data_IF_333516123686
#
_entry.id   IF_333516123686
#
_cell.length_a   1.000
_cell.length_b   1.000
_cell.length_c   1.000
_cell.angle_alpha   90.00
_cell.angle_beta   90.00
_cell.angle_gamma   90.00
#
_symmetry.space_group_name_H-M   'P 1'
#
loop_
_entity.id
_entity.type
_entity.pdbx_description
1 polymer ?
#
# COMPACT_ATOMS: atom_id res chain seq x y z
N UNK A 1 9.59 -4.70 0.67
CA UNK A 1 8.78 -3.03 0.18
C UNK A 1 7.78 -2.78 0.95
N UNK A 2 7.34 -1.66 0.52
CA UNK A 2 6.00 -0.69 1.03
C UNK A 2 5.19 -1.27 2.59
N UNK A 3 6.46 -1.46 3.50
CA UNK A 3 6.05 -2.21 4.66
C UNK A 3 5.37 -3.04 5.04
N UNK A 4 5.24 -4.30 4.48
CA UNK A 4 5.35 -5.74 4.25
C UNK A 4 6.32 -6.03 4.49
N UNK A 5 5.52 -7.36 5.44
CA UNK A 5 6.65 -8.11 5.55
C UNK A 5 5.35 -9.79 5.96
N UNK A 6 6.83 -10.29 4.67
CA UNK A 6 6.12 -12.16 4.57
C UNK A 6 5.37 -12.36 2.98
N UNK A 7 5.23 -13.44 2.32
CA UNK A 7 4.69 -13.39 1.26
C UNK A 7 2.94 -13.17 1.12
N UNK A 8 2.13 -13.21 2.08
CA UNK A 8 0.94 -13.15 2.07
C UNK A 8 0.46 -11.72 2.38
N UNK A 9 1.39 -11.21 3.25
CA UNK A 9 0.86 -9.73 3.13
C UNK A 9 1.66 -8.75 2.23
N UNK A 10 2.72 -9.46 1.30
CA UNK A 10 3.30 -8.92 -0.10
C UNK A 10 2.11 -9.36 -1.18
N UNK A 11 1.62 -10.63 -1.20
CA UNK A 11 0.35 -10.98 -2.27
C UNK A 11 -1.07 -10.06 -1.63
N UNK A 12 -1.28 -9.55 -0.42
CA UNK A 12 -2.60 -8.74 -0.52
C UNK A 12 -2.20 -7.42 -0.86
N UNK A 13 -0.90 -6.93 -0.65
CA UNK A 13 -0.03 -5.38 -1.18
C UNK A 13 -0.27 -4.83 -2.63
N UNK A 14 0.30 -6.09 -3.30
CA UNK A 14 0.08 -6.40 -4.81
C UNK A 14 -1.22 -6.53 -5.45
N UNK A 15 -1.60 -7.87 -5.03
CA UNK A 15 -2.78 -8.31 -5.60
C UNK A 15 -4.18 -8.47 -5.24
N UNK A 16 -4.23 -8.03 -3.50
CA UNK A 16 -5.27 -7.90 -2.70
C UNK A 16 -5.89 -9.17 -2.25
N UNK A 17 -5.15 -10.12 -2.98
CA UNK A 17 -5.70 -11.56 -1.95
C UNK A 17 -4.61 -12.10 -1.35
N UNK A 18 -4.55 -13.54 -1.00
CA UNK A 18 -4.33 -14.32 -0.10
C UNK A 18 -2.99 -15.01 -0.91
N UNK A 19 -1.74 -14.96 -0.54
CA UNK A 19 -0.56 -16.24 -0.79
C UNK A 19 -0.78 -17.46 -1.80
N UNK A 20 -1.89 -18.31 -0.95
CA UNK A 20 -2.56 -19.42 -1.30
C UNK A 20 -3.13 -19.00 -2.57
N UNK A 21 -3.85 -18.17 -2.90
CA UNK A 21 -4.37 -17.86 -4.53
C UNK A 21 -3.07 -17.37 -5.60
N UNK A 22 -1.82 -17.01 -5.37
CA UNK A 22 -1.00 -16.86 -6.09
C UNK A 22 -0.81 -17.38 -7.68
N UNK A 23 -0.73 -16.52 -8.47
CA UNK A 23 -0.28 -17.17 -9.87
C UNK A 23 1.11 -17.14 -9.92
N UNK A 24 1.52 -18.51 -10.65
CA UNK A 24 3.02 -18.47 -11.19
C UNK A 24 3.31 -16.78 -11.17
N UNK A 25 2.78 -15.87 -12.68
CA UNK A 25 3.15 -14.40 -12.43
C UNK A 25 3.44 -13.76 -11.39
N UNK A 26 2.41 -14.04 -10.47
CA UNK A 26 2.12 -13.03 -9.56
C UNK A 26 3.21 -13.16 -8.44
N UNK A 27 2.89 -14.33 -8.57
CA UNK A 27 4.89 -15.39 -7.50
C UNK A 27 5.91 -14.51 -7.94
N UNK A 28 6.45 -14.67 -9.70
CA UNK A 28 7.48 -13.99 -10.04
C UNK A 28 7.65 -12.72 -9.54
N UNK A 29 6.05 -11.88 -9.99
CA UNK A 29 6.64 -10.07 -9.07
C UNK A 29 6.90 -10.20 -8.14
N UNK A 30 6.70 -11.07 -7.23
CA UNK A 30 7.19 -10.91 -5.64
C UNK A 30 8.56 -11.37 -5.37
N UNK A 31 8.95 -11.72 -6.27
CA UNK A 31 10.67 -12.97 -6.32
C UNK A 31 11.29 -11.36 -6.91
N UNK A 32 11.24 -10.75 -8.11
CA UNK A 32 11.61 -9.70 -8.28
C UNK A 32 11.66 -8.81 -7.49
N UNK A 33 10.78 -8.56 -6.39
CA UNK A 33 11.00 -7.52 -5.52
C UNK A 33 11.88 -7.85 -4.39
N UNK A 34 12.53 -8.61 -3.93
CA UNK A 34 13.36 -9.14 -3.10
C UNK A 34 14.82 -8.61 -3.85
N UNK A 35 14.93 -8.64 -4.92
CA UNK A 35 16.10 -8.03 -5.78
C UNK A 35 15.98 -6.41 -5.46
N UNK A 36 15.46 -5.47 -5.47
CA UNK A 36 15.37 -4.41 -5.65
C UNK A 36 13.52 -3.83 -6.25
N UNK A 37 13.08 -3.64 -4.68
CA UNK A 37 11.73 -3.43 -4.55
C UNK A 37 11.02 -1.98 -5.34
N UNK A 38 12.32 -0.86 -5.51
CA UNK A 38 11.92 0.53 -5.64
C UNK A 38 12.14 0.50 -7.60
N UNK A 39 12.85 -0.35 -7.76
CA UNK A 39 13.39 -0.34 -9.07
C UNK A 39 12.47 -1.70 -10.23
N UNK A 40 11.37 -2.03 -9.49
CA UNK A 40 11.37 -3.26 -10.11
C UNK A 40 9.47 -3.39 -9.54
N UNK A 41 8.97 -2.12 -9.10
CA UNK A 41 8.18 -1.98 -8.56
C UNK A 41 6.77 -1.93 -9.71
N UNK A 42 6.02 -3.18 -9.97
CA UNK A 42 4.90 -3.08 -11.19
C UNK A 42 4.16 -1.96 -11.16
N UNK A 43 4.03 -1.06 -10.59
CA UNK A 43 3.20 0.14 -10.18
C UNK A 43 3.71 1.26 -10.96
N UNK A 44 5.18 1.53 -10.72
CA UNK A 44 5.82 2.60 -10.60
C UNK A 44 6.54 2.59 -12.34
N UNK A 45 7.09 1.32 -12.41
CA UNK A 45 7.89 0.72 -13.14
C UNK A 45 7.34 -0.68 -14.43
N UNK A 46 6.49 -0.47 -14.39
CA UNK A 46 5.72 -1.46 -15.21
C UNK A 46 6.27 -2.25 -16.29
N UNK A 47 7.30 -1.83 -16.94
CA UNK A 47 8.06 -2.59 -18.08
C UNK A 47 9.09 -2.94 -17.82
N UNK A 48 9.94 -2.72 -16.79
CA UNK A 48 10.96 -2.82 -16.21
C UNK A 48 10.21 -4.42 -15.11
N UNK A 49 9.10 -4.59 -14.80
CA UNK A 49 8.44 -5.77 -13.82
C UNK A 49 8.51 -6.86 -14.94
N UNK A 50 7.82 -6.08 -16.16
CA UNK A 50 8.03 -7.19 -17.37
C UNK A 50 8.81 -7.72 -17.90
N UNK A 51 9.87 -7.52 -18.28
CA UNK A 51 11.10 -7.85 -18.46
C UNK A 51 11.89 -8.75 -17.36
N UNK A 52 11.84 -8.30 -16.15
CA UNK A 52 12.49 -9.52 -15.29
C UNK A 52 11.58 -10.05 -14.31
N UNK A 53 9.98 -10.18 -14.89
CA UNK A 53 9.43 -11.36 -14.74
C UNK A 53 9.77 -12.29 -15.39
N UNK A 54 9.61 -12.37 -16.83
CA UNK A 54 9.84 -13.30 -17.88
C UNK A 54 10.68 -13.85 -17.49
N UNK A 55 12.55 -13.25 -16.98
CA UNK A 55 13.47 -14.10 -16.44
C UNK A 55 13.15 -15.16 -15.56
N UNK A 56 12.24 -14.57 -14.39
CA UNK A 56 12.01 -15.60 -13.50
C UNK A 56 11.29 -16.56 -13.97
N UNK A 57 10.16 -16.39 -14.68
CA UNK A 57 9.32 -17.17 -15.21
C UNK A 57 9.84 -18.17 -16.23
N UNK A 58 10.73 -17.73 -16.90
CA UNK A 58 11.83 -18.91 -17.64
C UNK A 58 12.70 -19.95 -16.66
N UNK A 59 12.88 -19.09 -15.51
CA UNK A 59 13.98 -20.06 -14.56
C UNK A 59 12.71 -21.04 -13.85
N UNK A 60 11.60 -20.49 -13.76
CA UNK A 60 10.43 -21.72 -12.91
C UNK A 60 10.59 -22.82 -13.93
N UNK A 61 10.26 -22.55 -15.20
CA UNK A 61 10.08 -23.12 -16.59
C UNK A 61 11.06 -24.46 -16.68
N UNK A 62 12.15 -23.86 -16.76
CA UNK A 62 13.63 -24.46 -16.43
C UNK A 62 13.81 -25.42 -15.39
N UNK A 63 12.91 -25.20 -14.57
CA UNK A 63 13.34 -26.06 -12.74
C UNK A 63 11.91 -26.73 -12.82
N UNK A 64 11.33 -26.83 -13.93
CA UNK A 64 10.04 -27.73 -14.00
C UNK A 64 8.75 -27.67 -13.10
N UNK A 65 8.79 -26.23 -12.50
CA UNK A 65 7.79 -26.22 -11.94
C UNK A 65 6.68 -25.46 -12.46
N UNK A 66 6.75 -25.33 -13.93
CA UNK A 66 5.25 -24.59 -14.44
C UNK A 66 5.69 -25.34 -15.89
N UNK A 67 5.07 -25.53 -16.86
CA UNK A 67 5.18 -25.66 -17.90
C UNK A 67 5.04 -24.41 -18.94
N UNK A 68 6.12 -23.93 -20.37
CA UNK A 68 5.80 -23.03 -21.29
C UNK A 68 4.42 -22.40 -21.04
N UNK A 69 3.62 -22.95 -21.38
CA UNK A 69 2.39 -22.62 -21.81
C UNK A 69 1.52 -22.09 -20.75
N UNK A 70 1.74 -22.63 -19.30
CA UNK A 70 1.67 -21.88 -17.81
C UNK A 70 2.40 -21.02 -17.87
N UNK A 71 3.20 -20.71 -17.94
CA UNK A 71 3.90 -19.56 -18.00
C UNK A 71 3.72 -18.55 -18.70
N UNK A 72 3.42 -18.67 -19.85
CA UNK A 72 3.01 -17.51 -21.09
C UNK A 72 1.51 -17.03 -20.82
N UNK A 73 0.84 -17.68 -20.48
CA UNK A 73 -0.65 -17.52 -19.75
C UNK A 73 -0.61 -17.20 -19.07
N UNK A 74 -0.23 -17.12 -17.88
CA UNK A 74 0.32 -16.60 -16.59
C UNK A 74 0.76 -14.52 -17.09
N UNK A 75 1.51 -14.94 -17.41
CA UNK A 75 2.36 -13.45 -17.69
C UNK A 75 0.77 -12.53 -18.34
N UNK A 76 0.15 -13.37 -19.62
CA UNK A 76 -0.44 -12.63 -20.84
C UNK A 76 -1.61 -11.83 -19.63
N UNK A 77 -2.42 -13.25 -18.66
CA UNK A 77 -3.52 -12.80 -17.83
C UNK A 77 -3.03 -11.24 -16.95
N UNK A 78 -2.09 -11.67 -16.42
CA UNK A 78 -1.72 -11.17 -15.12
C UNK A 78 -1.48 -9.24 -15.86
N UNK A 79 -0.73 -9.00 -17.04
CA UNK A 79 -0.76 -7.67 -17.79
C UNK A 79 -1.69 -7.23 -18.09
N UNK A 80 -2.79 -8.28 -18.71
CA UNK A 80 -4.02 -8.20 -19.33
C UNK A 80 -5.03 -7.17 -18.51
N UNK A 81 -4.82 -7.47 -17.23
CA UNK A 81 -6.17 -7.42 -16.08
C UNK A 81 -5.08 -5.62 -15.11
N UNK A 82 -3.96 -5.75 -15.38
CA UNK A 82 -2.90 -4.92 -14.81
C UNK A 82 -3.77 -3.78 -14.69
N UNK A 83 -4.05 -2.97 -13.55
CA UNK A 83 -4.85 -1.56 -13.19
C UNK A 83 -3.10 -0.92 -13.03
N UNK A 84 -3.03 -0.52 -14.32
CA UNK A 84 -1.94 0.67 -14.91
C UNK A 84 -2.25 2.43 -14.20
N UNK A 85 -3.61 2.62 -13.97
CA UNK A 85 -3.81 3.51 -12.48
C UNK A 85 -3.10 3.58 -11.43
N UNK A 86 -3.33 2.25 -11.02
CA UNK A 86 -2.63 2.01 -9.62
C UNK A 86 -1.46 2.52 -9.41
N UNK A 87 -0.55 3.26 -8.28
CA UNK A 87 0.38 3.46 -7.83
C UNK A 87 0.75 3.08 -6.40
N UNK A 88 2.47 3.09 -5.95
CA UNK A 88 2.54 2.26 -4.68
C UNK A 88 2.35 2.99 -3.85
N UNK A 89 1.58 4.05 -3.62
CA UNK A 89 0.94 4.80 -2.57
C UNK A 89 -0.64 4.34 -2.50
N UNK A 90 -1.08 3.94 -3.91
CA UNK A 90 -2.92 3.64 -3.73
C UNK A 90 -2.89 1.92 -3.04
N UNK A 91 -1.83 1.35 -3.75
CA UNK A 91 -1.54 -0.19 -2.95
C UNK A 91 -1.81 -0.05 -1.79
N UNK A 92 -0.95 0.84 -1.01
CA UNK A 92 -0.76 1.19 0.08
C UNK A 92 -2.32 1.25 1.09
N UNK A 93 -2.99 2.21 0.15
CA UNK A 93 -3.91 1.99 0.80
C UNK A 93 -5.27 1.05 0.23
N UNK A 94 -5.05 0.20 -0.18
CA UNK A 94 -5.83 -0.99 -0.21
C UNK A 94 -5.39 -2.36 1.01
N UNK A 95 -4.67 -1.95 1.76
CA UNK A 95 -4.46 -2.69 2.61
C UNK A 95 -6.15 -2.91 3.53
N UNK A 96 -6.12 -4.70 3.94
CA UNK A 96 -7.72 -4.60 4.48
C UNK A 96 -7.63 -4.29 6.11
N UNK A 97 -6.96 -2.97 6.42
CA UNK A 97 -7.14 -2.35 6.94
C UNK A 97 -8.05 -0.81 7.03
N UNK A 98 -9.06 -1.21 7.87
CA UNK A 98 -10.46 -0.75 8.04
C UNK A 98 -10.23 0.54 8.97
N UNK A 99 -8.91 0.83 9.73
CA UNK A 99 -8.45 1.72 10.43
C UNK A 99 -7.18 2.15 10.32
N UNK A 100 -6.82 2.59 9.56
CA UNK A 100 -5.22 2.67 8.85
C UNK A 100 -4.69 3.65 10.38
N UNK A 101 -4.93 5.12 10.97
CA UNK A 101 -4.76 5.93 11.48
C UNK A 101 -4.75 5.09 12.74
N UNK A 102 -5.49 4.58 12.80
CA UNK A 102 -5.10 3.94 14.08
C UNK A 102 -4.46 2.63 14.50
N UNK A 103 -4.44 1.76 13.47
CA UNK A 103 -3.58 0.77 13.35
C UNK A 103 -1.63 1.55 13.56
N UNK A 104 -1.87 2.37 12.54
CA UNK A 104 -0.24 3.27 12.90
C UNK A 104 -0.03 3.86 13.94
N UNK A 105 -1.32 4.26 15.04
CA UNK A 105 -0.69 4.94 15.92
C UNK A 105 -0.75 3.37 16.81
N UNK A 106 -0.99 2.33 17.09
CA UNK A 106 -1.12 1.14 17.91
C UNK A 106 0.45 0.59 17.37
N UNK A 107 0.93 0.98 15.96
CA UNK A 107 2.13 0.51 15.58
C UNK A 107 2.93 0.92 16.53
N UNK A 108 2.97 2.32 16.56
CA UNK A 108 3.89 3.57 16.83
C UNK A 108 3.92 3.28 18.32
N UNK A 109 2.69 3.10 19.06
CA UNK A 109 3.24 2.79 20.61
C UNK A 109 3.85 1.93 20.70
N UNK A 110 3.02 0.25 19.86
CA UNK A 110 4.64 -1.01 20.53
C UNK A 110 5.42 -0.80 19.77
N UNK A 111 5.79 -0.30 19.01
CA UNK A 111 7.75 0.35 19.04
C UNK A 111 8.47 0.85 19.86
N UNK A 112 7.69 1.72 21.07
CA UNK A 112 7.91 2.04 22.07
C UNK A 112 8.06 1.64 23.33
N UNK A 113 7.15 0.25 22.90
CA UNK A 113 6.99 -0.97 24.39
C UNK A 113 7.70 -1.70 23.92
N UNK A 114 7.50 -2.28 22.98
CA UNK A 114 8.72 -3.38 22.85
C UNK A 114 9.98 -2.72 22.05
N UNK A 115 11.12 -3.28 23.07
CA UNK A 115 12.53 -2.51 22.56
C UNK A 115 12.59 -3.28 21.47
N UNK A 116 12.85 -2.10 20.36
CA UNK A 116 13.36 -2.47 18.83
C UNK A 116 12.09 -2.85 17.86
N UNK A 117 12.26 -1.98 17.29
CA UNK A 117 11.01 -1.87 15.78
C UNK A 117 11.08 -3.24 15.30
N UNK A 118 12.32 -4.00 14.55
CA UNK A 118 12.45 -5.34 13.82
C UNK A 118 11.47 -6.32 14.55
N UNK A 119 11.53 -6.35 16.30
CA UNK A 119 10.86 -7.61 17.18
C UNK A 119 9.23 -7.47 16.77
N UNK A 120 8.15 -6.46 16.21
CA UNK A 120 7.19 -6.59 16.15
C UNK A 120 6.86 -6.89 15.03
N UNK A 121 7.64 -7.14 13.46
CA UNK A 121 7.30 -7.54 12.24
C UNK A 121 7.48 -8.85 11.97
N UNK A 122 8.79 -9.81 13.10
CA UNK A 122 9.24 -10.36 12.76
C UNK A 122 8.48 -11.68 13.96
N UNK A 123 8.15 -10.73 14.75
CA UNK A 123 7.84 -11.64 16.04
C UNK A 123 6.25 -12.49 16.20
N UNK A 124 5.44 -12.00 14.93
CA UNK A 124 4.31 -12.64 14.44
C UNK A 124 2.97 -12.66 15.72
N UNK A 125 2.91 -11.24 16.29
CA UNK A 125 2.28 -10.93 17.64
C UNK A 125 0.67 -10.38 16.70
N UNK A 126 0.00 -11.55 17.81
CA UNK A 126 -1.50 -10.60 17.41
C UNK A 126 -1.48 -9.91 18.70
N UNK A 127 -2.10 -8.26 18.40
CA UNK A 127 -2.41 -6.87 18.98
C UNK A 127 -4.16 -6.92 19.42
N UNK A 128 -4.67 -7.54 20.34
CA UNK A 128 -5.87 -6.92 20.87
C UNK A 128 -6.00 -5.62 21.09
N UNK A 129 -7.01 -4.73 19.93
CA UNK A 129 -7.41 -3.20 20.73
C UNK A 129 -8.57 -2.80 21.44
N UNK A 130 -9.10 -1.99 22.25
CA UNK A 130 -10.26 -1.40 22.43
C UNK A 130 -10.72 -0.64 21.76
N UNK A 131 -10.20 -0.34 20.19
CA UNK A 131 -11.00 -0.24 19.05
C UNK A 131 -12.33 -0.12 18.63
N UNK A 132 -13.33 0.10 18.72
CA UNK A 132 -14.78 0.22 17.71
C UNK A 132 -15.17 0.44 17.04
N UNK A 133 -14.70 -0.53 15.78
CA UNK A 133 -14.53 -0.63 14.46
C UNK A 133 -15.98 0.55 14.21
N UNK A 134 -17.03 0.18 14.04
CA UNK A 134 -18.36 1.27 13.61
C UNK A 134 -17.82 2.42 14.57
N UNK A 135 -17.45 2.72 15.34
CA UNK A 135 -17.31 3.92 15.98
C UNK A 135 -16.24 4.84 15.32
N UNK A 136 -15.12 4.09 14.98
CA UNK A 136 -14.08 4.85 14.14
C UNK A 136 -14.36 4.96 12.71
N UNK A 137 -15.08 4.06 11.99
CA UNK A 137 -15.50 4.50 10.79
C UNK A 137 -16.43 5.58 10.31
N UNK A 138 -17.29 5.33 11.81
CA UNK A 138 -18.51 6.58 11.45
C UNK A 138 -17.67 8.32 12.13
N UNK A 139 -16.69 7.67 12.84
CA UNK A 139 -16.11 8.74 12.79
C UNK A 139 -15.23 9.50 11.78
N UNK A 140 -14.68 8.66 10.89
CA UNK A 140 -14.00 9.19 9.96
C UNK A 140 -14.74 9.34 8.50
N UNK A 141 -15.98 9.25 8.77
CA UNK A 141 -16.76 9.68 7.08
C UNK A 141 -17.16 10.95 7.48
N UNK A 142 -17.63 11.43 8.57
CA UNK A 142 -17.54 12.35 9.05
C UNK A 142 -16.64 13.58 8.78
N UNK A 143 -15.51 13.39 9.44
CA UNK A 143 -14.12 14.02 9.01
C UNK A 143 -13.69 14.17 7.71
N UNK A 144 -13.54 13.31 7.24
CA UNK A 144 -13.77 13.27 5.42
C UNK A 144 -14.75 14.35 4.91
N UNK A 145 -16.64 14.08 5.34
CA UNK A 145 -17.06 15.29 5.17
C UNK A 145 -17.20 16.59 5.63
N UNK A 146 -16.99 16.91 6.57
CA UNK A 146 -16.19 18.32 7.24
C UNK A 146 -15.03 18.83 6.32
N UNK A 147 -14.18 17.68 6.01
CA UNK A 147 -12.93 18.35 5.57
C UNK A 147 -13.09 18.88 4.11
N UNK A 148 -14.04 17.75 2.80
CA UNK A 148 -14.14 17.97 1.68
C UNK A 148 -15.18 19.46 1.88
N UNK A 149 -15.78 19.58 2.54
CA UNK A 149 -16.61 20.60 2.45
C UNK A 149 -15.64 22.22 3.23
N UNK A 150 -14.84 21.37 3.91
CA UNK A 150 -14.03 23.23 4.18
C UNK A 150 -12.97 23.20 2.92
N UNK A 151 -12.75 22.55 2.56
CA UNK A 151 -11.67 22.39 1.22
C UNK A 151 -12.27 23.29 0.06
N UNK A 152 -13.53 22.83 -0.22
CA UNK A 152 -14.32 23.59 -0.84
C UNK A 152 -14.37 24.67 -0.48
N UNK A 153 -14.69 25.14 0.60
CA UNK A 153 -15.29 26.96 0.74
C UNK A 153 -13.84 27.87 0.92
N UNK A 154 -12.76 27.20 1.23
CA UNK A 154 -11.76 27.57 1.33
C UNK A 154 -11.44 27.57 -0.59
N UNK A 155 -11.35 26.81 -1.46
CA UNK A 155 -11.46 26.90 -2.93
C UNK A 155 -11.92 27.87 -3.29
N UNK A 156 -13.03 28.48 -3.02
CA UNK A 156 -14.28 28.94 -3.39
C UNK A 156 -13.79 30.63 -2.65
N UNK A 157 -13.35 30.92 -1.66
CA UNK A 157 -12.74 32.12 -1.11
C UNK A 157 -11.90 32.95 -1.59
N UNK A 158 -10.82 31.98 -2.16
CA UNK A 158 -9.24 31.46 -2.17
C UNK A 158 -9.16 31.73 -4.13
N UNK A 159 -10.27 31.09 -5.09
CA UNK A 159 -10.01 31.42 -6.45
C UNK A 159 -10.08 32.45 -6.73
N UNK A 160 -10.23 33.65 -6.83
CA UNK A 160 -9.85 35.03 -6.97
C UNK A 160 -9.16 35.77 -6.98
N UNK A 161 -7.90 35.14 -5.75
CA UNK A 161 -6.91 36.03 -5.92
C UNK A 161 -5.39 35.20 -6.59
N UNK A 162 -5.38 35.61 -8.13
CA UNK A 162 -4.32 35.29 -8.94
C UNK A 162 -3.06 35.04 -8.46
N UNK A 163 -2.14 35.93 -7.12
CA UNK A 163 -0.78 35.94 -6.88
C UNK A 163 -0.53 35.47 -5.93
N UNK A 164 -1.39 34.17 -5.75
CA UNK A 164 -0.25 33.07 -4.58
C UNK A 164 -0.62 31.89 -5.44
N UNK A 165 0.37 31.70 -6.02
CA UNK A 165 0.94 30.06 -6.38
C UNK A 165 1.38 29.18 -5.29
N UNK A 166 0.23 29.20 -4.56
CA UNK A 166 0.56 27.96 -3.21
C UNK A 166 0.38 26.56 -4.19
N UNK A 167 0.99 26.21 -5.03
CA UNK A 167 1.31 24.88 -5.57
C UNK A 167 1.53 23.91 -4.81
N UNK A 168 0.97 23.60 -3.26
CA UNK A 168 1.01 23.09 -2.62
C UNK A 168 0.31 22.85 -1.91
N UNK A 169 -0.97 22.11 -2.63
CA UNK A 169 -2.12 22.14 -1.69
C UNK A 169 -1.80 20.54 -1.00
N UNK A 170 -1.86 20.61 0.39
CA UNK A 170 -0.91 19.99 1.74
C UNK A 170 -2.89 19.41 1.33
N UNK A 171 -3.24 18.43 1.33
CA UNK A 171 -4.91 18.24 1.95
C UNK A 171 -4.68 18.53 3.04
N UNK A 172 -6.04 18.65 4.24
CA UNK A 172 -6.02 18.94 5.64
C UNK A 172 -5.97 17.29 5.85
N UNK A 173 -5.97 16.16 5.37
CA UNK A 173 -5.75 15.02 5.83
C UNK A 173 -4.49 15.12 6.48
N UNK A 174 -3.59 15.40 5.78
CA UNK A 174 -2.20 15.22 5.68
C UNK A 174 -1.78 16.54 7.16
N UNK A 175 -2.44 17.68 7.01
CA UNK A 175 -2.55 18.99 7.81
C UNK A 175 -3.19 18.03 9.39
N UNK A 176 -3.89 17.62 9.23
CA UNK A 176 -4.39 17.01 10.43
C UNK A 176 -3.39 16.30 11.37
N UNK A 177 -2.96 14.76 10.33
CA UNK A 177 -2.14 14.00 10.31
C UNK A 177 -0.42 14.26 11.28
N UNK A 178 -0.31 15.59 10.66
CA UNK A 178 0.69 16.45 10.71
C UNK A 178 0.54 16.84 12.35
N UNK A 179 -0.45 17.81 12.65
CA UNK A 179 -1.03 18.20 14.02
C UNK A 179 -1.30 17.52 15.18
N UNK A 180 -1.52 16.01 14.72
CA UNK A 180 -1.86 14.66 15.22
C UNK A 180 -0.31 14.11 16.17
N UNK A 181 0.45 14.42 15.48
CA UNK A 181 1.85 14.15 15.15
C UNK A 181 2.24 15.36 16.38
N UNK A 182 2.12 16.24 16.53
CA UNK A 182 3.26 17.59 17.26
C UNK A 182 3.39 16.77 18.72
N UNK A 183 4.69 16.84 19.30
CA UNK A 183 4.70 16.13 20.25
C UNK A 183 4.19 17.67 21.43
N UNK A 184 3.10 17.30 22.13
CA UNK A 184 2.50 18.37 23.33
C UNK A 184 1.15 19.08 23.13
N UNK A 185 0.25 18.19 22.58
CA UNK A 185 -0.75 18.32 22.33
C UNK A 185 -1.65 17.15 22.87
#
# INVERSE_FOLDING_TARGET
GGGTYGVNAASKYYFGHSAEEITPAEAAILVIQLSNPAFYNPFDHPNRAMERQKDVLSAMVKAGYITQAESDESFDNFWADFDYTRTSSSAYLMRDDKAPWFSEYVRRELGNLIYGSQSIYTSGFTVNTTLNLSHQLAAQEVMDKYIKEGNLRYQKEHSSRSDMAFNTYIPMTELIALLLNLPGI
#
